data_IF_267242133324
#
_entry.id   IF_267242133324
#
_cell.length_a   1.000
_cell.length_b   1.000
_cell.length_c   1.000
_cell.angle_alpha   90.00
_cell.angle_beta   90.00
_cell.angle_gamma   90.00
#
_symmetry.space_group_name_H-M   'P 1'
#
loop_
_entity.id
_entity.type
_entity.pdbx_description
1 polymer ?
2 non-polymer ?
3 water ?
#
# COMPACT_ATOMS: atom_id res chain seq x y z
N UNK A 1 -23.17 3.55 -9.43
CA UNK A 1 -21.97 2.75 -9.22
C UNK A 1 -22.19 1.77 -8.08
N UNK A 2 -21.69 0.55 -8.24
CA UNK A 2 -21.80 -0.46 -7.20
C UNK A 2 -21.00 -0.06 -5.98
N UNK A 3 -21.57 -0.21 -4.80
CA UNK A 3 -20.88 0.10 -3.56
C UNK A 3 -19.60 -0.72 -3.44
N UNK A 4 -19.61 -1.92 -4.03
CA UNK A 4 -18.44 -2.78 -3.96
C UNK A 4 -17.23 -2.12 -4.62
N UNK A 5 -17.47 -1.30 -5.64
CA UNK A 5 -16.38 -0.57 -6.27
C UNK A 5 -15.70 0.36 -5.27
N UNK A 6 -16.51 1.05 -4.48
CA UNK A 6 -15.97 1.93 -3.44
C UNK A 6 -15.33 1.14 -2.31
N UNK A 7 -15.92 0.00 -1.97
CA UNK A 7 -15.37 -0.85 -0.91
C UNK A 7 -13.97 -1.33 -1.30
N UNK A 8 -13.83 -1.69 -2.58
CA UNK A 8 -12.54 -2.13 -3.09
C UNK A 8 -11.49 -1.05 -2.90
N UNK A 9 -11.80 0.17 -3.32
CA UNK A 9 -10.89 1.29 -3.17
C UNK A 9 -10.51 1.52 -1.71
N UNK A 10 -11.50 1.45 -0.83
CA UNK A 10 -11.26 1.68 0.59
C UNK A 10 -10.37 0.57 1.13
N UNK A 11 -10.64 -0.66 0.69
CA UNK A 11 -9.85 -1.80 1.14
C UNK A 11 -8.38 -1.68 0.73
N UNK A 12 -8.14 -1.34 -0.53
CA UNK A 12 -6.78 -1.22 -1.03
C UNK A 12 -5.99 -0.16 -0.26
N UNK A 13 -6.66 0.95 0.07
CA UNK A 13 -6.04 2.00 0.86
C UNK A 13 -5.65 1.51 2.25
N UNK A 14 -6.50 0.67 2.85
CA UNK A 14 -6.23 0.13 4.17
C UNK A 14 -5.03 -0.81 4.15
N UNK A 15 -4.95 -1.64 3.11
CA UNK A 15 -3.81 -2.52 2.95
C UNK A 15 -2.52 -1.72 2.83
N UNK A 16 -2.56 -0.69 1.99
CA UNK A 16 -1.40 0.18 1.81
C UNK A 16 -1.03 0.87 3.12
N UNK A 17 -2.03 1.35 3.84
CA UNK A 17 -1.79 1.95 5.15
C UNK A 17 -1.13 0.95 6.10
N UNK A 18 -1.66 -0.27 6.15
CA UNK A 18 -1.15 -1.29 7.06
C UNK A 18 0.25 -1.79 6.70
N UNK A 19 0.61 -1.68 5.42
CA UNK A 19 1.88 -2.19 4.95
C UNK A 19 2.98 -1.12 4.99
N UNK A 20 2.72 -0.02 5.68
CA UNK A 20 3.64 1.10 5.79
C UNK A 20 5.10 0.75 5.48
N UNK A 21 5.50 0.98 4.24
CA UNK A 21 6.89 0.76 3.81
C UNK A 21 7.24 -0.71 3.55
N UNK A 22 6.59 -1.62 4.27
CA UNK A 22 6.87 -3.05 4.15
C UNK A 22 6.45 -3.60 2.80
N UNK A 23 6.90 -4.81 2.48
CA UNK A 23 6.55 -5.47 1.22
C UNK A 23 5.45 -6.50 1.42
N UNK A 24 4.97 -6.63 2.64
CA UNK A 24 4.00 -7.66 2.98
C UNK A 24 3.18 -7.27 4.19
N UNK A 25 2.02 -7.89 4.32
CA UNK A 25 1.20 -7.72 5.51
C UNK A 25 1.29 -8.98 6.36
N UNK A 26 1.47 -8.80 7.67
CA UNK A 26 1.42 -9.91 8.61
C UNK A 26 0.33 -9.67 9.63
N UNK A 27 -0.26 -10.74 10.14
CA UNK A 27 -1.36 -10.63 11.10
C UNK A 27 -0.85 -10.63 12.52
N UNK A 28 -1.34 -9.68 13.32
CA UNK A 28 -0.97 -9.61 14.73
C UNK A 28 0.39 -9.01 14.98
N UNK A 29 0.79 -8.96 16.24
CA UNK A 29 2.06 -8.37 16.64
C UNK A 29 3.27 -9.22 16.27
N UNK A 30 4.36 -8.57 15.91
CA UNK A 30 5.67 -9.20 15.90
C UNK A 30 6.04 -9.41 17.36
N UNK A 31 6.45 -10.62 17.72
CA UNK A 31 6.77 -10.90 19.11
C UNK A 31 8.27 -10.97 19.35
N UNK A 32 9.04 -10.49 18.37
CA UNK A 32 10.48 -10.36 18.56
C UNK A 32 10.76 -9.31 19.63
N UNK A 33 11.74 -9.59 20.48
CA UNK A 33 12.10 -8.65 21.52
C UNK A 33 13.13 -7.66 21.00
N UNK A 34 13.27 -7.63 19.67
CA UNK A 34 14.25 -6.79 19.02
C UNK A 34 13.58 -5.91 17.97
N UNK A 35 13.99 -4.65 17.91
CA UNK A 35 13.33 -3.67 17.04
C UNK A 35 13.94 -3.59 15.65
N UNK A 36 13.75 -4.63 14.85
CA UNK A 36 14.17 -4.60 13.46
C UNK A 36 12.97 -4.33 12.56
N UNK A 37 13.21 -3.79 11.36
CA UNK A 37 12.13 -3.54 10.43
C UNK A 37 11.61 -4.88 9.94
N UNK A 38 10.40 -4.90 9.38
CA UNK A 38 9.85 -6.14 8.88
C UNK A 38 10.70 -6.69 7.75
N UNK A 39 11.21 -5.81 6.90
CA UNK A 39 12.06 -6.24 5.79
C UNK A 39 13.32 -6.92 6.31
N UNK A 40 13.91 -6.35 7.36
CA UNK A 40 15.09 -6.95 7.97
C UNK A 40 14.78 -8.35 8.49
N UNK A 41 13.68 -8.50 9.23
CA UNK A 41 13.29 -9.81 9.73
C UNK A 41 13.08 -10.80 8.59
N UNK A 42 12.41 -10.36 7.54
CA UNK A 42 12.12 -11.23 6.41
C UNK A 42 13.42 -11.68 5.74
N UNK A 43 14.35 -10.75 5.58
CA UNK A 43 15.65 -11.09 5.02
C UNK A 43 16.38 -12.10 5.90
N UNK A 44 16.31 -11.94 7.21
CA UNK A 44 16.90 -12.92 8.11
C UNK A 44 16.25 -14.30 7.92
N UNK A 45 14.93 -14.32 7.80
CA UNK A 45 14.21 -15.57 7.61
C UNK A 45 14.72 -16.29 6.36
N UNK A 46 14.81 -15.56 5.27
CA UNK A 46 15.23 -16.15 4.00
C UNK A 46 16.68 -16.65 4.06
N UNK A 47 17.57 -15.84 4.64
CA UNK A 47 18.96 -16.25 4.74
C UNK A 47 19.14 -17.41 5.73
N UNK A 48 18.19 -17.54 6.66
CA UNK A 48 18.23 -18.68 7.58
C UNK A 48 17.89 -19.97 6.84
N UNK A 49 17.34 -19.82 5.65
CA UNK A 49 16.98 -20.98 4.83
C UNK A 49 18.10 -21.30 3.86
N UNK A 50 18.59 -20.27 3.16
CA UNK A 50 19.69 -20.47 2.22
C UNK A 50 20.40 -19.16 1.91
N UNK A 51 21.64 -19.27 1.44
CA UNK A 51 22.41 -18.11 1.06
C UNK A 51 21.92 -17.54 -0.26
N UNK A 52 21.68 -16.24 -0.29
CA UNK A 52 21.16 -15.57 -1.47
C UNK A 52 21.86 -14.24 -1.66
N UNK A 53 22.11 -13.88 -2.92
CA UNK A 53 22.70 -12.58 -3.22
C UNK A 53 21.66 -11.49 -2.97
N UNK A 54 22.12 -10.25 -2.90
CA UNK A 54 21.22 -9.13 -2.69
C UNK A 54 20.25 -8.99 -3.86
N UNK A 55 20.74 -9.31 -5.05
CA UNK A 55 19.91 -9.29 -6.25
C UNK A 55 18.77 -10.30 -6.13
N UNK A 56 19.10 -11.49 -5.63
CA UNK A 56 18.12 -12.56 -5.50
C UNK A 56 17.09 -12.22 -4.44
N UNK A 57 17.55 -11.71 -3.30
CA UNK A 57 16.66 -11.23 -2.25
C UNK A 57 15.69 -10.19 -2.77
N UNK A 58 16.19 -9.25 -3.56
CA UNK A 58 15.35 -8.19 -4.13
C UNK A 58 14.24 -8.78 -5.00
N UNK A 59 14.57 -9.81 -5.77
CA UNK A 59 13.56 -10.48 -6.58
C UNK A 59 12.58 -11.27 -5.71
N UNK A 60 13.05 -11.81 -4.59
CA UNK A 60 12.19 -12.57 -3.69
C UNK A 60 11.15 -11.67 -3.04
N UNK A 61 11.60 -10.54 -2.51
CA UNK A 61 10.70 -9.62 -1.80
C UNK A 61 9.98 -8.69 -2.76
N UNK A 62 10.43 -8.64 -4.00
CA UNK A 62 9.90 -7.67 -4.95
C UNK A 62 10.13 -6.24 -4.48
N UNK A 63 11.35 -5.98 -4.02
CA UNK A 63 11.74 -4.63 -3.64
C UNK A 63 13.01 -4.27 -4.40
N UNK A 64 13.40 -3.00 -4.35
CA UNK A 64 14.61 -2.56 -5.03
C UNK A 64 15.84 -3.19 -4.39
N UNK A 65 16.93 -3.28 -5.15
CA UNK A 65 18.19 -3.77 -4.60
C UNK A 65 18.69 -2.79 -3.53
N UNK A 66 18.42 -1.51 -3.74
CA UNK A 66 18.77 -0.49 -2.76
C UNK A 66 18.10 -0.79 -1.41
N UNK A 67 16.83 -1.18 -1.45
CA UNK A 67 16.10 -1.50 -0.22
C UNK A 67 16.74 -2.69 0.49
N UNK A 68 17.00 -3.75 -0.26
CA UNK A 68 17.62 -4.93 0.30
C UNK A 68 19.00 -4.60 0.88
N UNK A 69 19.79 -3.84 0.13
CA UNK A 69 21.16 -3.59 0.55
C UNK A 69 21.22 -2.75 1.83
N UNK A 70 20.39 -1.72 1.90
CA UNK A 70 20.32 -0.88 3.10
C UNK A 70 19.94 -1.72 4.32
N UNK A 71 18.97 -2.60 4.14
CA UNK A 71 18.55 -3.50 5.21
C UNK A 71 19.72 -4.36 5.66
N UNK A 72 20.47 -4.89 4.70
CA UNK A 72 21.61 -5.76 5.01
C UNK A 72 22.71 -5.02 5.76
N UNK A 73 23.02 -3.80 5.34
CA UNK A 73 24.06 -3.03 5.98
C UNK A 73 23.71 -2.75 7.43
N UNK A 74 22.45 -2.43 7.67
CA UNK A 74 21.95 -2.22 9.02
C UNK A 74 22.04 -3.50 9.85
N UNK A 75 21.62 -4.63 9.27
CA UNK A 75 21.68 -5.93 9.95
C UNK A 75 23.10 -6.30 10.36
N UNK A 76 24.05 -6.00 9.48
CA UNK A 76 25.46 -6.22 9.79
C UNK A 76 25.89 -5.34 10.94
N UNK A 77 25.44 -4.10 10.93
CA UNK A 77 25.80 -3.14 11.97
C UNK A 77 25.18 -3.54 13.31
N UNK A 78 24.04 -4.20 13.26
CA UNK A 78 23.33 -4.62 14.46
C UNK A 78 23.74 -6.04 14.89
N UNK A 79 24.74 -6.59 14.21
CA UNK A 79 25.28 -7.88 14.57
C UNK A 79 24.36 -9.05 14.29
N UNK A 80 23.57 -8.94 13.22
CA UNK A 80 22.64 -9.99 12.82
C UNK A 80 23.18 -10.80 11.65
N UNK A 81 24.00 -10.17 10.82
CA UNK A 81 24.59 -10.85 9.66
C UNK A 81 26.11 -10.70 9.65
N UNK A 82 26.78 -11.66 9.01
CA UNK A 82 28.22 -11.62 8.85
C UNK A 82 28.58 -12.27 7.51
N UNK A 83 29.78 -11.98 7.04
CA UNK A 83 30.27 -12.57 5.80
C UNK A 83 30.79 -13.99 6.05
N UNK A 94 28.78 -14.71 0.49
CA UNK A 94 27.41 -14.47 0.91
C UNK A 94 27.35 -13.93 2.33
N UNK A 95 26.16 -13.51 2.75
CA UNK A 95 25.90 -13.14 4.13
C UNK A 95 25.26 -14.31 4.86
N UNK A 96 25.62 -14.51 6.12
CA UNK A 96 25.05 -15.59 6.92
C UNK A 96 24.65 -15.09 8.31
N UNK A 97 23.68 -15.77 8.91
CA UNK A 97 23.16 -15.36 10.21
C UNK A 97 24.20 -15.52 11.31
N UNK A 98 24.12 -14.64 12.30
CA UNK A 98 24.84 -14.81 13.55
C UNK A 98 23.88 -15.47 14.52
N UNK A 99 24.37 -15.84 15.70
CA UNK A 99 23.51 -16.47 16.69
C UNK A 99 22.42 -15.53 17.20
N UNK A 100 22.71 -14.23 17.25
CA UNK A 100 21.72 -13.24 17.67
C UNK A 100 20.49 -13.24 16.78
N UNK A 101 20.69 -13.55 15.51
CA UNK A 101 19.62 -13.45 14.51
C UNK A 101 18.69 -14.67 14.50
N UNK A 102 19.17 -15.80 14.99
CA UNK A 102 18.45 -17.06 14.82
C UNK A 102 17.02 -17.07 15.39
N UNK A 103 16.85 -16.60 16.64
CA UNK A 103 15.50 -16.58 17.22
C UNK A 103 14.58 -15.64 16.46
N UNK A 104 15.16 -14.61 15.85
CA UNK A 104 14.41 -13.61 15.11
C UNK A 104 13.86 -14.19 13.81
N UNK A 105 14.72 -14.86 13.06
CA UNK A 105 14.30 -15.56 11.85
C UNK A 105 13.20 -16.57 12.17
N UNK A 106 13.30 -17.20 13.34
CA UNK A 106 12.32 -18.20 13.73
C UNK A 106 10.98 -17.55 14.06
N UNK A 107 11.03 -16.44 14.78
CA UNK A 107 9.83 -15.70 15.14
C UNK A 107 9.12 -15.22 13.88
N UNK A 108 9.88 -14.73 12.92
CA UNK A 108 9.30 -14.17 11.69
C UNK A 108 8.64 -15.27 10.87
N UNK A 109 9.21 -16.47 10.91
CA UNK A 109 8.61 -17.63 10.26
C UNK A 109 7.29 -18.00 10.92
N UNK A 110 7.27 -17.95 12.25
CA UNK A 110 6.05 -18.28 12.99
C UNK A 110 4.98 -17.25 12.75
N UNK A 111 5.40 -16.00 12.58
CA UNK A 111 4.48 -14.92 12.29
C UNK A 111 3.81 -15.18 10.95
N UNK A 112 4.60 -15.63 9.97
CA UNK A 112 4.05 -16.00 8.67
C UNK A 112 3.05 -17.16 8.78
N UNK A 113 3.39 -18.16 9.57
CA UNK A 113 2.48 -19.31 9.75
C UNK A 113 1.16 -18.85 10.34
N UNK A 114 1.23 -17.96 11.33
CA UNK A 114 0.04 -17.44 11.99
C UNK A 114 -0.80 -16.64 11.01
N UNK A 115 -0.14 -15.93 10.12
CA UNK A 115 -0.82 -15.12 9.12
C UNK A 115 -1.63 -16.00 8.17
N UNK A 116 -1.01 -17.07 7.66
CA UNK A 116 -1.69 -18.00 6.78
C UNK A 116 -2.84 -18.71 7.49
N UNK A 117 -2.62 -19.08 8.75
CA UNK A 117 -3.67 -19.72 9.53
C UNK A 117 -4.87 -18.80 9.72
N UNK A 118 -4.61 -17.49 9.83
CA UNK A 118 -5.69 -16.52 9.96
C UNK A 118 -6.50 -16.41 8.65
N UNK A 119 -5.80 -16.44 7.52
CA UNK A 119 -6.48 -16.40 6.21
C UNK A 119 -7.31 -17.64 6.01
N UNK A 120 -6.84 -18.75 6.56
CA UNK A 120 -7.57 -20.01 6.50
C UNK A 120 -8.87 -19.88 7.29
N UNK A 121 -8.79 -19.26 8.47
CA UNK A 121 -9.96 -19.03 9.30
C UNK A 121 -10.96 -18.12 8.60
N UNK A 122 -10.46 -17.16 7.82
CA UNK A 122 -11.32 -16.27 7.05
C UNK A 122 -12.03 -17.03 5.93
N UNK A 123 -11.26 -17.80 5.17
CA UNK A 123 -11.79 -18.57 4.05
C UNK A 123 -12.88 -19.54 4.47
N UNK A 124 -12.67 -20.23 5.59
CA UNK A 124 -13.62 -21.23 6.04
C UNK A 124 -14.93 -20.65 6.58
N UNK A 125 -15.06 -19.33 6.55
CA UNK A 125 -16.33 -18.68 6.89
C UNK A 125 -17.24 -18.70 5.67
N UNK A 126 -16.72 -19.25 4.58
CA UNK A 126 -17.46 -19.27 3.31
C UNK A 126 -17.54 -20.68 2.78
N UNK A 127 -18.61 -20.96 2.03
CA UNK A 127 -18.80 -22.27 1.43
C UNK A 127 -17.75 -22.50 0.34
N UNK A 128 -17.57 -23.76 -0.06
CA UNK A 128 -16.67 -24.04 -1.19
C UNK A 128 -17.02 -23.21 -2.41
N UNK A 129 -18.31 -23.10 -2.73
CA UNK A 129 -18.74 -22.29 -3.86
C UNK A 129 -18.44 -20.79 -3.67
N UNK A 130 -18.66 -20.31 -2.45
CA UNK A 130 -18.36 -18.91 -2.13
C UNK A 130 -16.86 -18.63 -2.25
N UNK A 131 -16.05 -19.56 -1.79
CA UNK A 131 -14.60 -19.40 -1.87
C UNK A 131 -14.15 -19.24 -3.32
N UNK A 132 -14.76 -19.99 -4.22
CA UNK A 132 -14.43 -19.90 -5.65
C UNK A 132 -14.75 -18.52 -6.19
N UNK A 133 -15.91 -18.00 -5.81
CA UNK A 133 -16.30 -16.65 -6.19
C UNK A 133 -15.24 -15.66 -5.75
N UNK A 134 -14.82 -15.76 -4.48
CA UNK A 134 -13.81 -14.86 -3.95
C UNK A 134 -12.49 -15.01 -4.69
N UNK A 135 -12.14 -16.26 -5.02
CA UNK A 135 -10.93 -16.51 -5.81
C UNK A 135 -10.99 -15.82 -7.17
N UNK A 136 -12.12 -15.97 -7.87
CA UNK A 136 -12.29 -15.36 -9.17
C UNK A 136 -12.18 -13.85 -9.03
N UNK A 137 -12.74 -13.34 -7.94
CA UNK A 137 -12.72 -11.91 -7.67
C UNK A 137 -11.30 -11.39 -7.51
N UNK A 138 -10.52 -12.04 -6.64
CA UNK A 138 -9.14 -11.64 -6.40
C UNK A 138 -8.35 -11.63 -7.70
N UNK A 139 -8.55 -12.64 -8.52
CA UNK A 139 -7.84 -12.75 -9.79
C UNK A 139 -8.26 -11.66 -10.78
N UNK A 140 -9.56 -11.37 -10.83
CA UNK A 140 -10.08 -10.35 -11.74
C UNK A 140 -9.58 -8.96 -11.33
N UNK A 141 -9.56 -8.71 -10.03
CA UNK A 141 -9.11 -7.42 -9.51
C UNK A 141 -7.64 -7.17 -9.82
N UNK A 142 -6.80 -8.13 -9.47
CA UNK A 142 -5.36 -8.00 -9.73
C UNK A 142 -5.12 -7.83 -11.24
N UNK A 143 -5.88 -8.56 -12.03
CA UNK A 143 -5.75 -8.49 -13.48
C UNK A 143 -5.93 -7.07 -14.01
N UNK A 144 -6.75 -6.28 -13.33
CA UNK A 144 -7.02 -4.91 -13.78
C UNK A 144 -6.04 -3.89 -13.20
N UNK A 145 -5.30 -4.30 -12.16
CA UNK A 145 -4.36 -3.39 -11.52
C UNK A 145 -3.00 -3.37 -12.22
N UNK B 1 -5.42 -27.01 4.44
CA UNK B 1 -5.59 -25.57 4.27
C UNK B 1 -6.20 -25.24 2.90
N UNK B 2 -7.25 -24.43 2.92
CA UNK B 2 -7.92 -24.03 1.68
C UNK B 2 -6.99 -23.25 0.76
N UNK B 3 -7.15 -23.45 -0.54
CA UNK B 3 -6.34 -22.73 -1.53
C UNK B 3 -6.50 -21.21 -1.36
N UNK B 4 -7.70 -20.79 -0.97
CA UNK B 4 -8.00 -19.37 -0.84
C UNK B 4 -7.08 -18.68 0.18
N UNK B 5 -6.69 -19.41 1.22
CA UNK B 5 -5.80 -18.85 2.23
C UNK B 5 -4.50 -18.41 1.59
N UNK B 6 -3.94 -19.26 0.73
CA UNK B 6 -2.72 -18.94 0.01
C UNK B 6 -2.95 -17.83 -1.01
N UNK B 7 -4.11 -17.84 -1.65
CA UNK B 7 -4.43 -16.81 -2.63
C UNK B 7 -4.49 -15.43 -2.01
N UNK B 8 -5.00 -15.36 -0.77
CA UNK B 8 -5.12 -14.09 -0.06
C UNK B 8 -3.76 -13.49 0.22
N UNK B 9 -2.82 -14.34 0.64
CA UNK B 9 -1.47 -13.90 0.92
C UNK B 9 -0.80 -13.36 -0.34
N UNK B 10 -0.92 -14.10 -1.43
CA UNK B 10 -0.31 -13.69 -2.69
C UNK B 10 -0.96 -12.41 -3.21
N UNK B 11 -2.27 -12.30 -3.02
CA UNK B 11 -3.02 -11.12 -3.43
C UNK B 11 -2.53 -9.87 -2.70
N UNK B 12 -2.41 -9.96 -1.39
CA UNK B 12 -1.93 -8.84 -0.59
C UNK B 12 -0.51 -8.44 -1.00
N UNK B 13 0.35 -9.43 -1.20
CA UNK B 13 1.70 -9.17 -1.74
C UNK B 13 1.64 -8.35 -3.02
N UNK B 14 0.76 -8.75 -3.93
CA UNK B 14 0.65 -8.09 -5.22
C UNK B 14 0.15 -6.65 -5.09
N UNK B 15 -0.86 -6.45 -4.24
CA UNK B 15 -1.37 -5.10 -3.98
C UNK B 15 -0.21 -4.18 -3.58
N UNK B 16 0.53 -4.59 -2.57
CA UNK B 16 1.60 -3.78 -2.03
C UNK B 16 2.66 -3.48 -3.09
N UNK B 17 3.01 -4.50 -3.87
CA UNK B 17 3.95 -4.33 -4.98
C UNK B 17 3.43 -3.28 -5.97
N UNK B 18 2.14 -3.37 -6.30
CA UNK B 18 1.53 -2.46 -7.26
C UNK B 18 1.42 -1.03 -6.74
N UNK B 19 1.36 -0.88 -5.41
CA UNK B 19 1.27 0.45 -4.81
C UNK B 19 2.54 1.26 -5.06
N UNK B 20 3.62 0.57 -5.42
CA UNK B 20 4.87 1.24 -5.75
C UNK B 20 5.27 2.29 -4.72
N UNK B 21 5.06 1.97 -3.44
CA UNK B 21 5.41 2.87 -2.35
C UNK B 21 4.60 4.17 -2.33
N UNK B 22 3.66 4.30 -3.26
CA UNK B 22 2.74 5.42 -3.23
C UNK B 22 1.67 5.15 -2.18
N UNK B 23 0.96 6.19 -1.75
CA UNK B 23 -0.03 6.03 -0.69
C UNK B 23 -1.37 5.55 -1.24
N UNK B 24 -1.45 5.40 -2.55
CA UNK B 24 -2.69 4.98 -3.21
C UNK B 24 -2.38 4.26 -4.50
N UNK B 25 -3.31 3.39 -4.91
CA UNK B 25 -3.23 2.74 -6.19
C UNK B 25 -4.13 3.46 -7.18
N UNK B 26 -3.57 3.81 -8.34
CA UNK B 26 -4.34 4.38 -9.44
C UNK B 26 -4.16 3.52 -10.68
N UNK B 27 -5.26 3.27 -11.39
CA UNK B 27 -5.22 2.40 -12.56
C UNK B 27 -4.75 3.16 -13.80
N UNK B 28 -3.74 2.62 -14.47
CA UNK B 28 -3.23 3.21 -15.70
C UNK B 28 -2.29 4.38 -15.48
N UNK B 29 -1.79 4.93 -16.58
CA UNK B 29 -0.77 5.98 -16.52
C UNK B 29 -1.35 7.37 -16.33
N UNK B 30 -0.62 8.22 -15.62
CA UNK B 30 -0.95 9.63 -15.51
C UNK B 30 -0.81 10.29 -16.88
N UNK B 31 -1.73 11.20 -17.22
CA UNK B 31 -1.71 11.82 -18.54
C UNK B 31 -1.31 13.30 -18.53
N UNK B 32 -0.89 13.78 -17.36
CA UNK B 32 -0.53 15.19 -17.20
C UNK B 32 0.63 15.62 -18.10
N UNK B 33 0.63 16.89 -18.49
CA UNK B 33 1.67 17.46 -19.35
C UNK B 33 2.84 17.97 -18.51
N UNK B 34 2.64 18.00 -17.20
CA UNK B 34 3.71 18.32 -16.27
C UNK B 34 3.88 17.15 -15.33
N UNK B 35 5.11 16.64 -15.23
CA UNK B 35 5.38 15.52 -14.36
C UNK B 35 5.61 15.96 -12.92
N UNK B 36 4.55 15.84 -12.11
CA UNK B 36 4.68 16.02 -10.67
C UNK B 36 4.55 14.64 -10.06
N UNK B 37 5.03 14.47 -8.83
CA UNK B 37 4.87 13.19 -8.15
C UNK B 37 3.38 12.95 -7.93
N UNK B 38 3.02 11.70 -7.68
CA UNK B 38 1.63 11.38 -7.41
C UNK B 38 1.12 12.16 -6.21
N UNK B 39 1.95 12.26 -5.19
CA UNK B 39 1.59 12.98 -3.97
C UNK B 39 1.30 14.46 -4.27
N UNK B 40 2.14 15.06 -5.11
CA UNK B 40 1.95 16.45 -5.51
C UNK B 40 0.61 16.64 -6.22
N UNK B 41 0.31 15.78 -7.19
CA UNK B 41 -0.96 15.88 -7.91
C UNK B 41 -2.15 15.73 -6.97
N UNK B 42 -2.05 14.80 -6.03
CA UNK B 42 -3.14 14.55 -5.10
C UNK B 42 -3.37 15.79 -4.23
N UNK B 43 -2.28 16.44 -3.82
CA UNK B 43 -2.37 17.67 -3.06
C UNK B 43 -3.11 18.74 -3.85
N UNK B 44 -2.74 18.89 -5.13
CA UNK B 44 -3.43 19.85 -5.98
C UNK B 44 -4.92 19.54 -6.11
N UNK B 45 -5.25 18.25 -6.16
CA UNK B 45 -6.66 17.85 -6.24
C UNK B 45 -7.39 18.25 -4.97
N UNK B 46 -6.80 17.91 -3.83
CA UNK B 46 -7.40 18.24 -2.54
C UNK B 46 -7.55 19.76 -2.36
N UNK B 47 -6.49 20.49 -2.65
CA UNK B 47 -6.51 21.94 -2.46
C UNK B 47 -7.41 22.65 -3.46
N UNK B 48 -7.74 21.99 -4.57
CA UNK B 48 -8.67 22.57 -5.53
C UNK B 48 -10.07 22.59 -4.92
N UNK B 49 -10.17 22.14 -3.68
CA UNK B 49 -11.47 21.98 -3.03
C UNK B 49 -11.59 22.55 -1.60
N UNK B 50 -10.51 22.49 -0.83
CA UNK B 50 -10.65 22.69 0.62
C UNK B 50 -9.70 23.67 1.32
N UNK B 51 -8.70 24.17 0.60
CA UNK B 51 -7.74 25.11 1.19
C UNK B 51 -7.18 24.61 2.53
N UNK B 52 -6.70 23.37 2.52
CA UNK B 52 -6.22 22.72 3.74
C UNK B 52 -4.82 23.20 4.13
N UNK B 53 -4.46 23.02 5.40
CA UNK B 53 -3.12 23.34 5.86
C UNK B 53 -2.18 22.20 5.53
N UNK B 54 -0.88 22.46 5.61
CA UNK B 54 0.11 21.42 5.37
C UNK B 54 0.00 20.28 6.37
N UNK B 55 -0.47 20.61 7.58
CA UNK B 55 -0.67 19.60 8.61
C UNK B 55 -1.86 18.70 8.28
N UNK B 56 -2.93 19.31 7.78
CA UNK B 56 -4.12 18.55 7.42
C UNK B 56 -3.88 17.70 6.17
N UNK B 57 -3.05 18.22 5.27
CA UNK B 57 -2.68 17.47 4.07
C UNK B 57 -1.90 16.21 4.43
N UNK B 58 -1.02 16.34 5.42
CA UNK B 58 -0.19 15.22 5.85
C UNK B 58 -1.01 14.10 6.47
N UNK B 59 -2.06 14.47 7.21
CA UNK B 59 -2.92 13.49 7.86
C UNK B 59 -3.73 12.71 6.82
N UNK B 60 -4.24 13.41 5.83
CA UNK B 60 -5.02 12.78 4.75
C UNK B 60 -4.14 11.92 3.84
N UNK B 61 -2.95 12.42 3.53
CA UNK B 61 -2.03 11.72 2.66
C UNK B 61 -1.28 10.62 3.42
N UNK B 62 -1.37 10.67 4.74
CA UNK B 62 -0.64 9.73 5.58
C UNK B 62 0.86 9.81 5.32
N UNK B 63 1.43 10.99 5.52
CA UNK B 63 2.87 11.20 5.36
C UNK B 63 3.37 12.17 6.40
N UNK B 64 4.67 12.43 6.39
CA UNK B 64 5.29 13.35 7.34
C UNK B 64 5.07 14.80 6.92
N UNK B 65 4.99 15.70 7.90
CA UNK B 65 4.90 17.12 7.63
C UNK B 65 6.03 17.53 6.70
N UNK B 66 7.22 17.00 6.99
CA UNK B 66 8.42 17.29 6.21
C UNK B 66 8.20 17.02 4.74
N UNK B 67 7.63 15.86 4.42
CA UNK B 67 7.35 15.49 3.04
C UNK B 67 6.38 16.48 2.42
N UNK B 68 5.30 16.79 3.14
CA UNK B 68 4.32 17.76 2.67
C UNK B 68 5.00 19.11 2.46
N UNK B 69 5.79 19.52 3.45
CA UNK B 69 6.51 20.79 3.37
C UNK B 69 7.34 20.85 2.09
N UNK B 70 8.05 19.75 1.80
CA UNK B 70 8.86 19.68 0.59
C UNK B 70 7.99 19.72 -0.66
N UNK B 71 6.85 19.03 -0.60
CA UNK B 71 5.92 19.00 -1.73
C UNK B 71 5.36 20.39 -2.02
N UNK B 72 4.89 21.06 -0.98
CA UNK B 72 4.33 22.41 -1.13
C UNK B 72 5.36 23.39 -1.67
N UNK B 73 6.52 23.43 -1.03
CA UNK B 73 7.60 24.31 -1.47
C UNK B 73 7.87 24.12 -2.96
N UNK B 74 7.98 22.87 -3.39
CA UNK B 74 8.19 22.55 -4.79
C UNK B 74 7.04 23.07 -5.66
N UNK B 75 5.82 22.87 -5.20
CA UNK B 75 4.64 23.32 -5.94
C UNK B 75 4.58 24.84 -6.04
N UNK B 76 4.85 25.53 -4.94
CA UNK B 76 4.92 26.99 -4.96
C UNK B 76 6.05 27.42 -5.89
N UNK B 77 7.20 26.78 -5.74
CA UNK B 77 8.38 27.10 -6.54
C UNK B 77 8.13 26.89 -8.03
N UNK B 78 7.46 25.79 -8.36
CA UNK B 78 7.19 25.45 -9.76
C UNK B 78 5.93 26.13 -10.29
N UNK B 79 5.38 27.04 -9.50
CA UNK B 79 4.25 27.85 -9.92
C UNK B 79 2.92 27.12 -10.00
N UNK B 80 2.76 26.07 -9.21
CA UNK B 80 1.49 25.33 -9.17
C UNK B 80 0.58 25.88 -8.07
N UNK B 81 1.19 26.48 -7.06
CA UNK B 81 0.45 27.09 -5.97
C UNK B 81 0.95 28.51 -5.72
N UNK B 82 0.04 29.38 -5.27
CA UNK B 82 0.40 30.74 -4.89
C UNK B 82 -0.41 31.10 -3.65
N UNK B 83 0.08 32.06 -2.88
CA UNK B 83 -0.67 32.53 -1.71
C UNK B 83 -1.83 33.41 -2.17
N UNK B 84 -2.91 33.40 -1.41
CA UNK B 84 -4.07 34.21 -1.75
C UNK B 84 -4.97 34.49 -0.55
N UNK B 85 -5.86 35.46 -0.74
CA UNK B 85 -6.85 35.83 0.26
C UNK B 85 -8.12 36.27 -0.46
N UNK B 86 -9.26 35.71 -0.06
CA UNK B 86 -10.54 36.11 -0.65
C UNK B 86 -11.70 35.95 0.32
N UNK B 87 -12.84 36.53 -0.03
CA UNK B 87 -13.99 36.54 0.85
C UNK B 87 -14.66 35.17 1.03
N UNK B 88 -14.32 34.22 0.15
CA UNK B 88 -14.93 32.90 0.20
C UNK B 88 -14.29 31.99 1.24
N UNK B 89 -13.12 32.38 1.74
CA UNK B 89 -12.38 31.55 2.68
C UNK B 89 -12.06 32.32 3.97
N UNK B 90 -12.26 31.68 5.11
CA UNK B 90 -12.03 32.31 6.40
C UNK B 90 -10.54 32.58 6.67
N UNK B 91 -9.68 31.73 6.13
CA UNK B 91 -8.25 31.81 6.39
C UNK B 91 -7.66 33.17 6.00
N UNK B 92 -6.75 33.66 6.82
CA UNK B 92 -6.10 34.95 6.60
C UNK B 92 -5.18 34.90 5.37
N UNK B 93 -4.71 33.70 5.05
CA UNK B 93 -3.92 33.49 3.84
C UNK B 93 -3.74 31.99 3.63
N UNK B 94 -3.86 31.55 2.38
CA UNK B 94 -3.79 30.13 2.07
C UNK B 94 -3.21 29.91 0.69
N UNK B 95 -2.87 28.66 0.39
CA UNK B 95 -2.37 28.31 -0.93
C UNK B 95 -3.52 27.91 -1.84
N UNK B 96 -3.59 28.54 -3.00
CA UNK B 96 -4.59 28.16 -3.99
C UNK B 96 -3.91 27.83 -5.31
N UNK B 97 -4.58 27.03 -6.14
CA UNK B 97 -4.04 26.66 -7.43
C UNK B 97 -3.91 27.86 -8.36
N UNK B 98 -2.83 27.87 -9.14
CA UNK B 98 -2.69 28.81 -10.25
C UNK B 98 -3.40 28.20 -11.45
N UNK B 99 -3.45 28.95 -12.55
CA UNK B 99 -4.05 28.44 -13.78
C UNK B 99 -3.31 27.21 -14.27
N UNK B 100 -2.01 27.17 -14.01
CA UNK B 100 -1.17 26.06 -14.46
C UNK B 100 -1.55 24.75 -13.78
N UNK B 101 -2.06 24.84 -12.55
CA UNK B 101 -2.37 23.65 -11.76
C UNK B 101 -3.75 23.07 -12.04
N UNK B 102 -4.67 23.91 -12.51
CA UNK B 102 -6.05 23.50 -12.73
C UNK B 102 -6.17 22.19 -13.52
N UNK B 103 -5.53 22.11 -14.69
CA UNK B 103 -5.64 20.88 -15.48
C UNK B 103 -5.03 19.69 -14.75
N UNK B 104 -4.03 19.95 -13.91
CA UNK B 104 -3.38 18.89 -13.15
C UNK B 104 -4.35 18.29 -12.13
N UNK B 105 -4.97 19.16 -11.34
CA UNK B 105 -5.95 18.69 -10.37
C UNK B 105 -7.06 17.93 -11.07
N UNK B 106 -7.53 18.48 -12.18
CA UNK B 106 -8.61 17.84 -12.94
C UNK B 106 -8.21 16.46 -13.42
N UNK B 107 -7.01 16.36 -14.00
CA UNK B 107 -6.50 15.08 -14.50
C UNK B 107 -6.39 14.05 -13.38
N UNK B 108 -5.83 14.46 -12.25
CA UNK B 108 -5.69 13.55 -11.12
C UNK B 108 -7.06 13.09 -10.63
N UNK B 109 -8.01 14.01 -10.62
CA UNK B 109 -9.40 13.68 -10.30
C UNK B 109 -9.97 12.66 -11.29
N UNK B 110 -9.74 12.89 -12.58
CA UNK B 110 -10.16 11.95 -13.61
C UNK B 110 -9.52 10.58 -13.42
N UNK B 111 -8.28 10.58 -12.92
CA UNK B 111 -7.55 9.33 -12.72
C UNK B 111 -8.18 8.54 -11.59
N UNK B 112 -8.63 9.25 -10.55
CA UNK B 112 -9.35 8.61 -9.45
C UNK B 112 -10.66 8.02 -9.93
N UNK B 113 -11.36 8.76 -10.79
CA UNK B 113 -12.63 8.30 -11.34
C UNK B 113 -12.45 7.05 -12.19
N UNK B 114 -11.39 7.06 -13.00
CA UNK B 114 -11.09 5.91 -13.83
C UNK B 114 -10.81 4.70 -12.97
N UNK B 115 -10.12 4.94 -11.86
CA UNK B 115 -9.77 3.87 -10.93
C UNK B 115 -11.03 3.24 -10.34
N UNK B 116 -11.95 4.07 -9.85
CA UNK B 116 -13.22 3.58 -9.32
C UNK B 116 -14.06 2.87 -10.38
N UNK B 117 -14.04 3.40 -11.61
CA UNK B 117 -14.80 2.79 -12.70
C UNK B 117 -14.25 1.42 -13.04
N UNK B 118 -12.93 1.27 -12.90
CA UNK B 118 -12.30 -0.02 -13.13
C UNK B 118 -12.77 -1.05 -12.10
N UNK B 119 -12.87 -0.63 -10.85
CA UNK B 119 -13.38 -1.50 -9.80
C UNK B 119 -14.86 -1.77 -10.03
N UNK B 120 -15.54 -0.81 -10.64
CA UNK B 120 -16.93 -0.98 -11.04
C UNK B 120 -17.02 -2.08 -12.10
N UNK B 121 -16.07 -2.08 -13.03
CA UNK B 121 -16.02 -3.10 -14.06
C UNK B 121 -15.84 -4.47 -13.41
N UNK B 122 -14.88 -4.56 -12.50
CA UNK B 122 -14.63 -5.79 -11.76
C UNK B 122 -15.88 -6.26 -11.03
N UNK B 123 -16.48 -5.35 -10.27
CA UNK B 123 -17.68 -5.67 -9.48
C UNK B 123 -18.81 -6.23 -10.34
N UNK B 124 -19.00 -5.66 -11.53
CA UNK B 124 -20.13 -6.03 -12.38
C UNK B 124 -19.92 -7.33 -13.15
N UNK B 125 -18.72 -7.92 -13.01
CA UNK B 125 -18.48 -9.25 -13.56
C UNK B 125 -19.20 -10.27 -12.68
N UNK B 126 -19.65 -9.81 -11.52
CA UNK B 126 -20.32 -10.67 -10.56
C UNK B 126 -21.77 -10.25 -10.36
N UNK B 127 -22.63 -11.22 -10.06
CA UNK B 127 -24.03 -10.92 -9.80
C UNK B 127 -24.13 -10.14 -8.51
N UNK B 128 -25.23 -9.38 -8.34
CA UNK B 128 -25.45 -8.66 -7.09
C UNK B 128 -25.35 -9.57 -5.87
N UNK B 129 -25.89 -10.78 -5.96
CA UNK B 129 -25.76 -11.73 -4.86
C UNK B 129 -24.29 -12.08 -4.59
N UNK B 130 -23.52 -12.29 -5.66
CA UNK B 130 -22.10 -12.61 -5.54
C UNK B 130 -21.30 -11.43 -5.00
N UNK B 131 -21.67 -10.23 -5.42
CA UNK B 131 -21.03 -9.03 -4.91
C UNK B 131 -21.18 -8.93 -3.39
N UNK B 132 -22.33 -9.36 -2.89
CA UNK B 132 -22.60 -9.31 -1.46
C UNK B 132 -21.63 -10.23 -0.72
N UNK B 133 -21.39 -11.40 -1.30
CA UNK B 133 -20.42 -12.34 -0.74
C UNK B 133 -19.03 -11.71 -0.71
N UNK B 134 -18.63 -11.09 -1.81
CA UNK B 134 -17.34 -10.43 -1.87
C UNK B 134 -17.23 -9.29 -0.85
N UNK B 135 -18.31 -8.54 -0.67
CA UNK B 135 -18.36 -7.53 0.38
C UNK B 135 -18.10 -8.13 1.77
N UNK B 136 -18.76 -9.24 2.06
CA UNK B 136 -18.61 -9.87 3.37
C UNK B 136 -17.17 -10.33 3.57
N UNK B 137 -16.57 -10.82 2.49
CA UNK B 137 -15.18 -11.29 2.54
C UNK B 137 -14.23 -10.15 2.88
N UNK B 138 -14.37 -9.03 2.19
CA UNK B 138 -13.50 -7.88 2.41
C UNK B 138 -13.62 -7.35 3.85
N UNK B 139 -14.84 -7.37 4.38
CA UNK B 139 -15.09 -6.93 5.74
C UNK B 139 -14.39 -7.85 6.74
N UNK B 140 -14.49 -9.15 6.53
CA UNK B 140 -13.88 -10.11 7.44
C UNK B 140 -12.35 -10.04 7.35
N UNK B 141 -11.84 -9.89 6.13
CA UNK B 141 -10.40 -9.80 5.91
C UNK B 141 -9.81 -8.55 6.53
N UNK B 142 -10.42 -7.40 6.25
CA UNK B 142 -9.92 -6.14 6.77
C UNK B 142 -9.98 -6.10 8.30
N UNK B 143 -10.90 -6.88 8.86
CA UNK B 143 -11.04 -6.97 10.31
C UNK B 143 -9.85 -7.65 10.96
N UNK B 144 -9.24 -8.58 10.25
CA UNK B 144 -8.09 -9.31 10.77
C UNK B 144 -6.80 -8.52 10.56
N UNK B 145 -6.78 -7.74 9.49
CA UNK B 145 -5.60 -6.95 9.12
C UNK B 145 -5.38 -5.75 10.05
N UNK B 146 -6.48 -5.11 10.47
CA UNK B 146 -6.37 -3.92 11.32
C UNK B 146 -6.13 -4.29 12.79
#
# INVERSE_FOLDING_TARGET
MRQLAKDINAFLNEVILQAENQHEILIGHCTSEVALTNTQEHILMLLSEESLTNSELARRLNVSQAAVTKAIKSLVKEGMLETSKDSKDARVIFYQLTDLARPIAEEHHHHHEHTLLTYEQVATQFTPNEQKVIQRFLTALVGEIK
MRQLAKDINAFLNEVILQAENQHEILIGHCTSEVALTNTQEHILMLLSEESLTNSELARRLNVSQAAVTKAIKSLVKEGMLETSKDSKDARVIFYQLTDLARPIAEEHHHHHEHTLLTYEQVATQFTPNEQKVIQRFLTALVGEIK
#
